data_IF_218786758046
#
_entry.id   IF_218786758046
#
_cell.length_a   1.000
_cell.length_b   1.000
_cell.length_c   1.000
_cell.angle_alpha   90.00
_cell.angle_beta   90.00
_cell.angle_gamma   90.00
#
_symmetry.space_group_name_H-M   'P 1'
#
loop_
_entity.id
_entity.type
_entity.pdbx_description
1 polymer ?
#
# COMPACT_ATOMS: atom_id res chain seq x y z
N UNK A 1 3.47 11.02 -6.14
CA UNK A 1 2.61 11.06 -5.08
C UNK A 1 4.09 10.70 -4.00
N UNK A 2 3.81 10.95 -3.13
CA UNK A 2 5.38 10.52 -1.96
C UNK A 2 4.98 9.19 -1.40
N UNK A 3 6.34 8.02 -1.68
CA UNK A 3 5.96 7.16 -1.26
C UNK A 3 7.42 6.42 -1.08
N UNK A 4 7.60 5.45 0.36
CA UNK A 4 8.70 4.85 0.67
C UNK A 4 9.34 3.76 0.14
N UNK A 5 9.72 3.77 -0.70
CA UNK A 5 10.63 2.49 -1.56
C UNK A 5 11.62 1.91 -0.72
N UNK A 6 11.50 0.83 -0.82
CA UNK A 6 12.62 -0.71 -1.12
C UNK A 6 13.36 -0.72 -1.75
N UNK A 7 14.63 -0.75 -1.86
CA UNK A 7 15.30 -0.86 -3.30
C UNK A 7 15.91 -2.02 -3.52
N UNK A 8 16.49 -2.61 -2.43
CA UNK A 8 17.20 -3.45 -1.75
C UNK A 8 17.45 -3.91 -0.12
N UNK A 9 18.42 -5.26 -0.46
CA UNK A 9 18.35 -5.36 0.92
C UNK A 9 19.06 -4.08 1.99
N UNK A 10 18.55 -3.67 2.72
CA UNK A 10 18.77 -2.52 3.80
C UNK A 10 18.45 -1.04 3.33
N UNK A 11 18.35 -1.15 1.92
CA UNK A 11 17.98 0.42 0.75
C UNK A 11 16.50 0.47 0.74
N UNK A 12 16.17 1.64 1.40
CA UNK A 12 14.93 2.43 1.69
C UNK A 12 15.39 4.17 1.23
N UNK A 13 14.09 4.77 -0.01
CA UNK A 13 14.23 5.95 -0.13
C UNK A 13 12.66 6.58 -0.20
N UNK A 14 12.69 7.38 0.68
CA UNK A 14 11.16 8.24 -0.42
C UNK A 14 11.43 9.00 -1.60
N UNK A 15 10.93 9.18 -2.56
CA UNK A 15 10.51 9.55 -3.85
C UNK A 15 8.93 9.55 -4.17
N UNK A 16 9.14 11.07 -5.05
CA UNK A 16 7.86 11.07 -6.07
C UNK A 16 7.73 9.73 -7.22
N UNK A 17 6.56 8.99 -6.90
CA UNK A 17 6.24 8.04 -8.04
C UNK A 17 4.79 9.11 -8.67
N UNK A 18 4.13 8.02 -9.61
CA UNK A 18 3.00 8.16 -10.48
C UNK A 18 1.83 7.79 -9.45
N UNK A 19 0.55 9.05 -9.84
CA UNK A 19 -0.18 8.15 -9.21
C UNK A 19 -0.51 6.72 -9.31
N UNK A 20 -1.15 5.69 -8.91
CA UNK A 20 -1.64 4.44 -9.24
C UNK A 20 -2.92 4.87 -10.54
N UNK A 21 -3.07 3.80 -11.65
CA UNK A 21 -3.95 4.24 -11.97
C UNK A 21 -5.41 3.97 -11.39
N UNK A 22 -6.48 4.39 -11.70
CA UNK A 22 -7.91 4.51 -11.45
C UNK A 22 -8.35 2.75 -10.95
N UNK A 23 -8.74 2.57 -9.91
CA UNK A 23 -9.22 1.65 -9.64
C UNK A 23 -10.25 0.72 -10.37
N UNK A 24 -9.58 -0.83 -10.88
CA UNK A 24 -10.16 -1.80 -11.42
C UNK A 24 -11.42 -2.28 -11.07
N UNK A 25 -12.14 -2.79 -11.96
CA UNK A 25 -14.03 -3.14 -11.59
C UNK A 25 -14.38 -3.23 -9.74
N UNK A 26 -13.38 -4.50 -9.18
CA UNK A 26 -13.72 -5.29 -8.23
C UNK A 26 -12.38 -4.26 -6.88
N UNK A 27 -12.54 -3.31 -7.49
CA UNK A 27 -10.86 -2.66 -6.52
C UNK A 27 -11.60 -1.25 -5.69
N UNK A 28 -10.91 -1.05 -4.54
CA UNK A 28 -10.71 0.41 -3.98
C UNK A 28 -9.79 1.03 -4.40
N UNK A 29 -9.79 2.66 -4.56
CA UNK A 29 -8.86 3.45 -4.43
C UNK A 29 -8.86 4.35 -3.03
N UNK A 30 -7.82 3.81 -2.11
CA UNK A 30 -7.58 5.04 -0.96
C UNK A 30 -6.67 5.48 -0.68
N UNK A 31 -6.91 7.00 -0.19
CA UNK A 31 -6.09 7.71 0.13
C UNK A 31 -5.53 7.45 1.70
N UNK A 32 -4.46 7.19 1.51
CA UNK A 32 -3.72 6.92 3.54
C UNK A 32 -3.24 7.92 4.18
N UNK A 33 -3.96 7.79 5.12
CA UNK A 33 -3.96 8.97 6.07
C UNK A 33 -3.13 8.46 7.61
N UNK A 34 -2.93 7.50 7.78
CA UNK A 34 -1.81 7.18 8.91
C UNK A 34 -1.37 5.37 8.38
N UNK A 35 0.18 5.00 7.98
CA UNK A 35 0.84 4.02 8.29
C UNK A 35 1.52 3.84 9.27
N UNK A 36 1.51 2.81 9.76
CA UNK A 36 2.46 2.03 11.13
C UNK A 36 3.58 1.19 10.43
N UNK A 37 4.51 1.65 11.15
CA UNK A 37 5.62 0.25 10.99
C UNK A 37 5.68 -0.83 11.64
N UNK A 38 4.52 -2.25 11.05
CA UNK A 38 5.52 -3.48 11.46
C UNK A 38 6.57 -3.86 11.56
N UNK A 39 6.89 -5.11 12.23
CA UNK A 39 7.82 -6.00 12.04
C UNK A 39 8.18 -6.53 10.79
N UNK A 40 6.82 -6.91 9.91
CA UNK A 40 7.29 -7.20 8.61
C UNK A 40 7.78 -6.81 7.73
N UNK A 41 7.76 -5.02 7.72
CA UNK A 41 8.09 -4.03 7.28
C UNK A 41 9.97 -3.78 7.30
N UNK A 42 9.81 -4.47 8.76
CA UNK A 42 11.80 -4.60 9.11
C UNK A 42 12.43 -6.03 8.24
N UNK A 43 11.18 -6.74 8.28
CA UNK A 43 12.24 -8.16 7.77
C UNK A 43 11.99 -8.34 6.49
N UNK A 44 11.11 -7.13 5.79
CA UNK A 44 11.00 -6.96 4.42
C UNK A 44 12.59 -6.42 3.45
N UNK A 45 12.35 -4.55 4.64
CA UNK A 45 13.99 -4.27 4.39
C UNK A 45 14.81 -5.01 4.67
N UNK A 46 15.03 -5.95 5.48
CA UNK A 46 16.62 -6.87 5.72
C UNK A 46 16.78 -8.10 4.62
N UNK A 47 15.35 -8.55 4.17
CA UNK A 47 15.56 -9.24 2.77
C UNK A 47 14.85 -10.36 3.38
N UNK A 48 14.26 -10.77 4.45
CA UNK A 48 14.08 -11.93 5.14
C UNK A 48 12.99 -12.02 5.08
N UNK A 49 11.76 -11.38 4.73
CA UNK A 49 10.16 -11.76 4.10
C UNK A 49 10.07 -11.33 2.43
N UNK A 50 8.89 -11.57 2.10
CA UNK A 50 8.71 -11.80 0.64
C UNK A 50 9.64 -12.21 -0.60
N UNK A 51 9.51 -13.97 0.01
CA UNK A 51 10.26 -14.74 -1.59
C UNK A 51 9.47 -14.26 -2.81
N UNK A 52 10.56 -14.01 -3.55
CA UNK A 52 10.31 -13.86 -4.89
C UNK A 52 9.93 -11.75 -4.99
N UNK A 53 9.55 -11.00 -4.10
CA UNK A 53 9.74 -9.71 -4.21
C UNK A 53 10.28 -9.10 -5.88
N UNK A 54 9.63 -8.12 -6.25
CA UNK A 54 10.13 -7.56 -6.84
C UNK A 54 10.44 -6.17 -6.20
N UNK A 55 12.19 -6.11 -6.76
CA UNK A 55 12.23 -4.37 -6.16
C UNK A 55 12.23 -3.31 -7.52
N UNK A 56 12.11 -2.04 -7.39
CA UNK A 56 11.78 -1.58 -5.83
C UNK A 56 10.02 -1.85 -5.80
N UNK A 57 10.15 -1.65 -4.42
CA UNK A 57 8.73 -2.12 -4.20
C UNK A 57 8.26 -1.26 -3.02
N UNK A 58 6.83 -0.47 -2.90
CA UNK A 58 6.35 0.50 -1.95
C UNK A 58 6.36 -0.01 -0.50
N UNK A 59 7.06 0.38 0.63
CA UNK A 59 6.99 -0.07 2.06
C UNK A 59 5.47 0.05 2.52
N UNK A 60 5.02 -0.48 3.57
CA UNK A 60 4.16 -0.37 4.68
C UNK A 60 3.17 -1.38 4.45
N UNK A 61 2.69 -2.14 5.24
CA UNK A 61 1.51 -3.08 5.47
C UNK A 61 0.51 -3.03 6.56
N UNK A 62 0.36 -2.09 7.14
CA UNK A 62 -0.49 -1.38 7.83
C UNK A 62 -0.74 0.03 8.02
N UNK A 63 -1.86 0.26 7.70
CA UNK A 63 -2.61 1.37 7.40
C UNK A 63 -4.24 2.08 7.32
N UNK A 64 -4.15 2.60 7.42
CA UNK A 64 -5.36 3.29 7.49
C UNK A 64 -5.90 4.70 6.25
N UNK A 65 -7.27 4.97 5.65
CA UNK A 65 -7.08 6.11 4.84
C UNK A 65 -8.95 6.06 4.76
N UNK A 66 -8.59 6.79 3.74
CA UNK A 66 -10.31 7.13 3.56
C UNK A 66 -10.37 6.36 1.38
N UNK A 67 -11.86 5.91 0.98
CA UNK A 67 -12.11 5.72 0.36
C UNK A 67 -12.16 7.22 -0.73
N UNK A 68 -11.38 7.00 -1.93
CA UNK A 68 -11.45 8.25 -3.01
C UNK A 68 -12.72 7.93 -4.03
N UNK A 69 -12.18 6.32 -4.83
CA UNK A 69 -12.90 5.59 -5.88
C UNK A 69 -13.26 4.16 -5.44
N UNK A 70 -13.88 3.98 -6.23
CA UNK A 70 -14.29 2.28 -6.26
C UNK A 70 -14.80 2.28 -7.50
N UNK A 71 -14.46 1.00 -8.11
CA UNK A 71 -14.51 0.00 -9.24
C UNK A 71 -16.19 -0.23 -9.36
N UNK A 72 -16.92 0.02 -10.59
CA UNK A 72 -17.87 -0.77 -11.57
C UNK A 72 -18.29 -1.71 -10.36
N UNK A 73 -17.91 -2.83 -9.65
CA UNK A 73 -18.15 -4.00 -9.40
C UNK A 73 -18.31 -3.82 -7.68
N UNK A 74 -18.03 -2.63 -7.25
CA UNK A 74 -18.09 -2.60 -6.00
C UNK A 74 -19.32 -2.05 -5.39
N UNK A 75 -19.83 -2.66 -4.43
CA UNK A 75 -20.91 -2.14 -3.81
C UNK A 75 -21.35 -2.03 -1.94
N UNK A 76 -20.06 -2.73 -1.95
CA UNK A 76 -19.93 -2.63 -0.38
C UNK A 76 -19.35 -1.44 0.58
N UNK A 77 -18.91 -0.50 -0.67
CA UNK A 77 -17.96 0.70 0.09
C UNK A 77 -18.18 1.62 -0.85
N UNK A 78 -17.96 3.23 -0.50
CA UNK A 78 -18.00 4.29 -1.11
C UNK A 78 -17.00 5.63 -1.10
N UNK A 79 -16.87 6.39 -1.65
CA UNK A 79 -15.79 7.40 -1.58
C UNK A 79 -16.43 8.48 -0.04
N UNK A 80 -15.47 8.28 0.52
CA UNK A 80 -15.77 8.98 2.13
C UNK A 80 -15.89 8.00 3.10
N UNK A 81 -15.96 7.06 2.80
CA UNK A 81 -15.94 5.56 3.81
C UNK A 81 -14.36 5.80 4.58
N UNK A 82 -14.32 5.53 6.03
CA UNK A 82 -12.93 5.40 6.44
C UNK A 82 -12.52 4.07 6.67
N UNK A 83 -11.71 3.61 6.37
CA UNK A 83 -11.18 1.88 6.44
C UNK A 83 -9.75 1.99 6.76
N UNK A 84 -9.23 0.61 7.34
CA UNK A 84 -8.21 0.23 7.46
C UNK A 84 -7.63 -0.96 6.51
N UNK A 85 -6.58 -1.11 6.00
CA UNK A 85 -6.23 -2.04 5.20
C UNK A 85 -5.96 -3.39 6.18
N UNK A 86 -6.60 -4.79 5.47
CA UNK A 86 -6.50 -5.92 6.30
C UNK A 86 -5.49 -6.82 5.21
N UNK A 87 -4.01 -7.12 5.34
CA UNK A 87 -3.25 -7.85 4.72
C UNK A 87 -3.40 -9.27 5.02
N UNK A 88 -4.41 -10.18 5.34
CA UNK A 88 -4.30 -11.21 5.81
C UNK A 88 -5.63 -11.90 4.88
N UNK A 89 -5.42 -12.46 3.51
CA UNK A 89 -5.83 -13.78 3.28
C UNK A 89 -4.92 -14.40 2.34
#
# INVERSE_FOLDING_TARGET
>A
MRAALVLGERGIEVREISMPPPPQADEVQVRIRAVALNHIDVWGWRGMAFAKRTLPIVAGAEAAGEVTAVGADVDTHKPGDIVALYGAL
#
